data_IF_365721833072
#
_entry.id   IF_365721833072
#
_cell.length_a   1.000
_cell.length_b   1.000
_cell.length_c   1.000
_cell.angle_alpha   90.00
_cell.angle_beta   90.00
_cell.angle_gamma   90.00
#
_symmetry.space_group_name_H-M   'P 1'
#
loop_
_entity.id
_entity.type
_entity.pdbx_description
1 polymer ?
#
# COMPACT_ATOMS: atom_id res chain seq x y z
N UNK A 1 -15.84 15.56 3.28
CA UNK A 1 -15.65 14.32 2.31
C UNK A 1 -14.11 14.38 2.82
N UNK A 2 -13.60 13.50 3.02
CA UNK A 2 -12.68 12.88 3.50
C UNK A 2 -11.54 13.06 2.56
N UNK A 3 -10.56 13.12 1.76
CA UNK A 3 -9.76 12.38 0.64
C UNK A 3 -9.11 11.25 1.10
N UNK A 4 -9.09 10.33 -0.11
CA UNK A 4 -8.06 9.39 -0.06
C UNK A 4 -6.79 9.49 0.16
N UNK A 5 -5.99 8.82 0.25
CA UNK A 5 -4.52 9.07 0.33
C UNK A 5 -4.08 8.74 -0.49
N UNK A 6 -4.61 6.82 -1.84
CA UNK A 6 -4.19 6.71 -2.35
C UNK A 6 -5.58 5.56 -2.73
N UNK A 7 -5.29 5.29 -4.20
CA UNK A 7 -6.63 4.56 -4.88
C UNK A 7 -5.79 3.31 -5.33
N UNK A 8 -6.70 2.23 -5.63
CA UNK A 8 -6.18 0.94 -6.24
C UNK A 8 -6.84 1.04 -7.42
N UNK A 9 -6.14 0.76 -8.01
CA UNK A 9 -5.42 0.72 -9.92
C UNK A 9 -6.02 -0.39 -10.67
N UNK A 10 -5.99 -0.61 -11.67
CA UNK A 10 -6.54 -2.31 -12.31
C UNK A 10 -4.87 -2.50 -12.98
N UNK A 11 -4.25 -2.35 -12.27
CA UNK A 11 -3.00 -2.67 -12.56
C UNK A 11 -2.87 -3.95 -11.46
N UNK A 12 -2.89 -5.08 -12.17
CA UNK A 12 -2.42 -6.03 -11.16
C UNK A 12 -1.04 -7.12 -11.63
N UNK A 13 -0.93 -7.75 -10.47
CA UNK A 13 0.38 -8.36 -9.87
C UNK A 13 0.56 -9.82 -11.13
N UNK A 14 1.57 -9.83 -11.93
CA UNK A 14 1.92 -10.68 -12.39
C UNK A 14 1.73 -12.23 -12.31
N UNK A 15 1.60 -12.82 -11.27
CA UNK A 15 1.58 -13.77 -10.62
C UNK A 15 -0.02 -13.74 -9.89
N UNK A 16 -0.38 -12.72 -9.31
CA UNK A 16 -1.24 -12.80 -8.05
C UNK A 16 -2.35 -11.80 -8.84
N UNK A 17 -3.00 -12.48 -9.80
CA UNK A 17 -4.10 -10.95 -10.28
C UNK A 17 -5.40 -10.48 -9.62
N UNK A 18 -5.19 -11.32 -8.08
CA UNK A 18 -6.19 -10.49 -6.97
C UNK A 18 -5.45 -9.73 -7.02
N UNK A 19 -4.31 -9.10 -6.66
CA UNK A 19 -3.79 -8.02 -6.22
C UNK A 19 -3.43 -6.43 -6.76
N UNK A 20 -3.76 -5.50 -6.62
CA UNK A 20 -3.79 -4.59 -7.06
C UNK A 20 -2.77 -3.48 -6.95
N UNK A 21 -2.04 -2.70 -7.95
CA UNK A 21 -1.38 -2.06 -7.98
C UNK A 21 -2.14 -0.40 -6.82
N UNK A 22 -1.42 0.19 -6.54
CA UNK A 22 -1.45 1.17 -5.62
C UNK A 22 -1.04 2.77 -6.25
N UNK A 23 -2.03 3.70 -6.11
CA UNK A 23 -1.27 4.96 -6.88
C UNK A 23 -1.72 6.11 -5.62
N UNK A 24 -0.76 6.87 -5.84
CA UNK A 24 -1.06 8.11 -4.39
C UNK A 24 -1.93 9.43 -5.28
N UNK A 25 -2.74 9.67 -4.00
CA UNK A 25 -3.35 10.36 -4.75
C UNK A 25 -3.22 12.30 -3.91
N UNK A 26 -2.03 11.96 -3.36
CA UNK A 26 -1.84 13.10 -2.53
C UNK A 26 0.13 12.92 -2.14
N UNK A 27 0.50 14.54 -1.85
CA UNK A 27 1.67 13.77 -0.77
C UNK A 27 1.58 12.87 0.45
N UNK A 28 2.14 11.43 0.09
CA UNK A 28 1.83 10.63 1.43
C UNK A 28 3.29 11.21 2.20
N UNK A 29 4.33 11.12 1.72
CA UNK A 29 5.62 11.80 2.26
C UNK A 29 6.40 12.38 1.38
N UNK A 30 7.56 12.77 2.20
CA UNK A 30 8.70 13.12 1.44
C UNK A 30 9.23 12.81 -0.01
N UNK A 31 8.96 11.46 -0.15
CA UNK A 31 8.93 10.71 -1.52
C UNK A 31 7.93 9.99 -2.38
N UNK A 32 6.71 10.06 -2.07
CA UNK A 32 5.65 9.31 -2.49
C UNK A 32 4.60 11.03 -2.73
N UNK A 33 4.96 11.46 -3.76
CA UNK A 33 3.65 12.48 -4.53
C UNK A 33 2.84 11.68 -5.40
N UNK A 34 1.49 12.67 -5.70
CA UNK A 34 0.53 12.06 -6.51
C UNK A 34 0.75 11.84 -7.82
N UNK A 35 0.12 10.40 -8.30
CA UNK A 35 0.42 10.22 -9.24
C UNK A 35 1.67 8.91 -8.99
N UNK A 36 2.01 8.97 -8.17
CA UNK A 36 3.23 7.76 -7.98
C UNK A 36 2.51 6.31 -7.40
N UNK A 37 3.28 5.12 -8.16
CA UNK A 37 2.73 3.91 -8.11
C UNK A 37 3.67 3.18 -6.94
N UNK A 38 2.59 2.56 -6.27
CA UNK A 38 2.90 2.17 -4.99
C UNK A 38 3.33 -0.17 -5.17
N UNK A 39 3.20 -0.21 -4.26
CA UNK A 39 2.84 -1.94 -4.05
C UNK A 39 1.60 -2.33 -4.26
N UNK A 40 1.19 -3.52 -4.10
CA UNK A 40 0.20 -4.17 -4.41
C UNK A 40 -0.29 -4.47 -3.09
N UNK A 41 -2.14 -4.53 -3.31
CA UNK A 41 -2.95 -4.83 -2.17
C UNK A 41 -4.02 -5.41 -2.48
N UNK A 42 -4.46 -6.04 -1.90
CA UNK A 42 -5.26 -6.74 -2.12
C UNK A 42 -6.92 -6.24 -2.09
N UNK A 43 -7.14 -5.68 -0.79
CA UNK A 43 -8.06 -4.20 -0.80
C UNK A 43 -7.70 -3.24 0.08
N UNK A 44 -8.44 -1.78 0.20
CA UNK A 44 -8.51 -1.02 1.00
C UNK A 44 -7.98 -0.82 2.52
N UNK A 45 -7.86 -2.31 2.72
CA UNK A 45 -8.07 -2.53 4.44
C UNK A 45 -6.79 -2.67 4.60
N UNK A 46 -5.71 -3.24 3.72
CA UNK A 46 -4.21 -3.60 3.53
C UNK A 46 -3.33 -2.14 4.05
N UNK A 47 -4.00 -1.68 3.55
CA UNK A 47 -3.06 0.01 3.73
C UNK A 47 -4.42 1.15 4.14
N UNK A 48 -3.50 1.73 5.44
CA UNK A 48 -4.16 2.65 5.88
C UNK A 48 -4.31 3.83 4.95
N UNK A 49 -5.36 4.65 4.94
CA UNK A 49 -5.69 5.86 4.33
C UNK A 49 -5.21 7.09 5.44
N UNK A 50 -4.54 6.41 6.87
CA UNK A 50 -4.12 7.75 7.10
C UNK A 50 -2.52 7.08 7.27
N UNK A 51 -2.19 8.81 7.78
CA UNK A 51 -0.98 8.64 8.33
C UNK A 51 0.09 8.55 6.88
N UNK A 52 1.40 8.49 7.33
CA UNK A 52 2.31 8.04 6.02
C UNK A 52 2.95 6.88 5.55
N UNK A 53 2.16 5.73 6.21
CA UNK A 53 2.54 4.44 5.62
C UNK A 53 2.31 4.23 4.23
N UNK A 54 3.07 3.42 3.39
CA UNK A 54 3.38 3.09 1.83
C UNK A 54 3.74 1.59 1.40
N UNK A 55 3.47 1.12 0.47
CA UNK A 55 3.87 0.49 0.23
C UNK A 55 4.89 0.99 -1.27
N UNK A 56 6.11 0.33 -0.84
CA UNK A 56 7.19 0.65 -2.03
C UNK A 56 7.34 -0.40 -2.98
N UNK A 57 8.08 -0.10 -4.54
CA UNK A 57 8.18 -1.06 -5.49
C UNK A 57 7.46 -2.09 -5.68
N UNK A 58 7.88 -3.49 -5.22
CA UNK A 58 7.28 -4.15 -5.60
C UNK A 58 6.49 -5.27 -4.31
N UNK A 59 6.38 -4.47 -3.21
CA UNK A 59 5.78 -5.01 -1.83
C UNK A 59 4.61 -5.25 -2.15
N UNK A 60 4.14 -6.28 -0.97
CA UNK A 60 2.59 -6.90 -0.97
C UNK A 60 2.08 -6.76 0.21
N UNK A 61 1.00 -6.52 0.36
CA UNK A 61 0.81 -6.64 1.28
C UNK A 61 -0.98 -7.14 1.28
N UNK A 62 -1.22 -8.38 1.83
CA UNK A 62 -2.99 -8.71 1.45
C UNK A 62 -2.87 -9.80 2.15
N UNK A 63 -4.42 -10.51 2.10
CA UNK A 63 -5.04 -11.76 3.48
C UNK A 63 -5.18 -10.52 4.09
N UNK A 64 -5.15 -10.25 5.67
CA UNK A 64 -5.86 -9.74 6.63
C UNK A 64 -4.45 -8.59 7.64
N UNK A 65 -3.36 -9.16 6.61
CA UNK A 65 -2.33 -8.10 7.05
C UNK A 65 -2.73 -6.30 6.58
N UNK A 66 -2.19 -6.06 7.78
CA UNK A 66 -2.24 -4.24 7.29
C UNK A 66 -0.72 -3.71 7.40
N UNK A 67 -0.99 -2.01 6.50
CA UNK A 67 0.27 -1.12 7.04
C UNK A 67 -0.68 -0.43 7.30
N UNK A 68 -0.14 0.20 8.62
CA UNK A 68 -0.95 1.48 9.00
C UNK A 68 0.57 2.00 9.50
N UNK A 69 -0.15 3.66 10.12
CA UNK A 69 0.64 4.90 11.32
C UNK A 69 2.45 4.72 10.04
N UNK A 70 2.92 4.92 10.35
CA UNK A 70 4.17 5.06 9.44
C UNK A 70 5.10 3.79 8.84
N UNK A 71 4.46 3.16 8.93
CA UNK A 71 4.49 1.31 8.39
C UNK A 71 5.12 1.64 6.86
N UNK A 72 6.07 0.89 6.60
CA UNK A 72 6.64 0.92 5.13
C UNK A 72 7.59 -0.22 4.63
N UNK A 73 6.85 -1.19 3.74
CA UNK A 73 7.17 -2.49 3.22
C UNK A 73 8.35 -1.69 1.91
N UNK A 74 9.20 -2.03 1.47
CA UNK A 74 10.17 -2.43 0.51
C UNK A 74 10.37 -3.35 -0.13
N UNK A 75 10.86 -2.88 -1.95
CA UNK A 75 11.38 -3.92 -2.72
C UNK A 75 10.27 -5.31 -2.46
N UNK A 76 10.50 -6.52 -2.45
CA UNK A 76 9.72 -7.24 -2.88
C UNK A 76 8.99 -8.19 -1.25
N UNK A 77 8.93 -7.58 -0.59
CA UNK A 77 8.85 -7.72 1.04
C UNK A 77 7.34 -7.76 0.80
N UNK A 78 6.45 -9.19 1.41
CA UNK A 78 5.44 -9.56 1.65
C UNK A 78 4.58 -9.76 3.32
N UNK A 79 3.84 -8.86 3.30
CA UNK A 79 2.41 -9.20 4.03
C UNK A 79 1.69 -10.22 3.74
N UNK A 80 1.03 -10.77 5.11
CA UNK A 80 0.44 -11.55 5.01
C UNK A 80 -0.24 -11.82 5.62
N UNK A 81 -1.39 -12.93 6.00
CA UNK A 81 -1.88 -13.51 7.22
C UNK A 81 -2.43 -12.74 7.93
N UNK A 82 -2.03 -12.23 9.06
CA UNK A 82 -2.37 -11.35 9.98
C UNK A 82 -1.60 -10.54 10.94
N UNK A 83 -0.42 -10.27 9.86
CA UNK A 83 0.51 -9.36 10.00
C UNK A 83 0.28 -7.95 10.75
N UNK A 84 1.08 -7.18 11.16
CA UNK A 84 0.53 -6.21 11.47
C UNK A 84 1.98 -5.12 10.90
N UNK A 85 2.42 -4.23 10.10
CA UNK A 85 3.35 -3.61 10.08
C UNK A 85 2.61 -2.03 10.78
N UNK A 86 3.24 -1.62 11.62
CA UNK A 86 3.28 -0.23 11.91
C UNK A 86 4.47 0.38 12.07
N UNK A 87 4.73 1.49 11.39
CA UNK A 87 6.27 2.27 12.20
C UNK A 87 6.44 3.04 13.40
N UNK A 88 7.50 2.96 14.05
CA UNK A 88 7.87 4.00 15.31
C UNK A 88 7.68 5.41 14.99
#
# INVERSE_FOLDING_TARGET
>A
MSQKKYEITEITHPKYPWLHRIRARCQVNEQVGPGALGGYVQTEDNLSQDGTCWLYDQAICCVEAVVEDDGRMFDGAVARGSALISGD
#
